data_IF_038822851937
#
_entry.id   IF_038822851937
#
_cell.length_a   1.000
_cell.length_b   1.000
_cell.length_c   1.000
_cell.angle_alpha   90.00
_cell.angle_beta   90.00
_cell.angle_gamma   90.00
#
_symmetry.space_group_name_H-M   'P 1'
#
loop_
_entity.id
_entity.type
_entity.pdbx_description
1 polymer ?
#
# COMPACT_ATOMS: atom_id res chain seq x y z
N UNK A 1 7.45 -11.45 -25.52
CA UNK A 1 8.04 -9.52 -24.83
C UNK A 1 7.23 -8.57 -25.88
N UNK A 2 7.81 -8.11 -26.85
CA UNK A 2 6.91 -6.97 -27.94
C UNK A 2 5.40 -7.61 -28.45
N UNK A 3 4.89 -9.04 -27.97
CA UNK A 3 3.27 -8.94 -28.81
C UNK A 3 2.92 -8.80 -27.17
N UNK A 4 3.21 -8.58 -26.06
CA UNK A 4 2.78 -8.44 -24.82
C UNK A 4 1.78 -6.72 -24.62
N UNK A 5 2.42 -5.60 -25.78
CA UNK A 5 2.27 -4.65 -25.43
C UNK A 5 2.64 -3.66 -24.24
N UNK A 6 3.38 -4.46 -23.74
CA UNK A 6 3.87 -3.78 -22.00
C UNK A 6 4.49 -2.51 -22.20
N UNK A 7 5.01 -1.97 -23.25
CA UNK A 7 5.64 -0.80 -23.26
C UNK A 7 4.39 0.67 -23.28
N UNK A 8 2.74 0.03 -23.59
CA UNK A 8 1.73 0.56 -23.88
C UNK A 8 1.17 0.54 -22.27
N UNK A 9 0.00 2.17 -22.16
CA UNK A 9 -0.80 2.21 -21.22
C UNK A 9 -1.73 1.01 -21.00
N UNK A 10 -2.08 0.62 -19.79
CA UNK A 10 -3.49 -0.83 -19.50
C UNK A 10 -4.42 -0.07 -20.61
N UNK A 11 -4.75 1.35 -20.08
CA UNK A 11 -6.04 1.98 -20.91
C UNK A 11 -6.14 1.47 -22.14
N UNK A 12 -5.08 2.02 -23.31
CA UNK A 12 -4.65 1.92 -25.13
C UNK A 12 -4.77 0.19 -25.21
N UNK A 13 -4.19 -0.78 -24.04
CA UNK A 13 -4.56 -2.24 -24.16
C UNK A 13 -5.84 -3.01 -23.77
N UNK A 14 -6.65 -2.37 -23.19
CA UNK A 14 -7.87 -2.93 -23.34
C UNK A 14 -8.49 -2.35 -24.36
N UNK A 15 -8.45 -1.25 -24.98
CA UNK A 15 -9.56 -0.34 -25.76
C UNK A 15 -9.15 -0.78 -27.03
N UNK A 16 -8.15 -1.90 -27.42
CA UNK A 16 -7.82 -2.44 -28.48
C UNK A 16 -8.71 -3.98 -28.49
N UNK A 17 -9.13 -4.43 -27.60
CA UNK A 17 -10.48 -5.35 -27.24
C UNK A 17 -11.21 -5.61 -27.06
N UNK A 18 -11.63 -4.47 -26.15
CA UNK A 18 -12.96 -4.22 -26.31
C UNK A 18 -13.42 -2.45 -26.29
N UNK A 19 -15.07 -2.24 -26.30
CA UNK A 19 -15.37 -1.17 -26.70
C UNK A 19 -16.56 -0.93 -25.98
N UNK A 20 -17.09 -1.84 -25.19
CA UNK A 20 -18.24 -1.75 -24.03
C UNK A 20 -17.43 -0.66 -23.12
N UNK A 21 -17.84 0.65 -22.55
CA UNK A 21 -17.12 1.08 -20.95
C UNK A 21 -17.43 0.71 -20.14
N UNK A 22 -18.60 0.12 -19.72
CA UNK A 22 -18.61 -1.03 -18.51
C UNK A 22 -17.88 -1.51 -18.06
N UNK A 23 -17.25 -2.79 -19.52
CA UNK A 23 -16.63 -3.57 -19.20
C UNK A 23 -15.24 -3.33 -19.36
N UNK A 24 -14.61 -2.02 -19.90
CA UNK A 24 -13.48 -1.15 -19.87
C UNK A 24 -13.16 -0.57 -18.60
N UNK A 25 -14.06 0.54 -17.99
CA UNK A 25 -14.26 0.37 -16.27
C UNK A 25 -13.64 -0.77 -15.35
N UNK A 26 -14.37 -2.19 -16.07
CA UNK A 26 -14.74 -2.82 -14.82
C UNK A 26 -13.00 -3.44 -14.88
N UNK A 27 -12.53 -3.67 -15.72
CA UNK A 27 -10.97 -3.95 -16.51
C UNK A 27 -9.86 -3.01 -15.83
N UNK A 28 -9.95 -1.80 -15.77
CA UNK A 28 -9.04 -1.15 -15.68
C UNK A 28 -8.78 -0.96 -14.30
N UNK A 29 -10.22 -1.47 -13.31
CA UNK A 29 -10.08 -1.13 -11.86
C UNK A 29 -9.29 -1.16 -10.90
N UNK A 30 -8.57 -3.04 -11.42
CA UNK A 30 -7.47 -3.56 -10.61
C UNK A 30 -6.35 -2.12 -10.28
N UNK A 31 -6.24 -1.18 -11.14
CA UNK A 31 -5.44 -0.34 -11.51
C UNK A 31 -5.18 0.40 -10.09
N UNK A 32 -6.45 0.87 -9.68
CA UNK A 32 -6.59 2.11 -8.38
C UNK A 32 -5.66 1.12 -7.04
N UNK A 33 -5.81 -0.23 -6.69
CA UNK A 33 -5.08 -0.60 -5.99
C UNK A 33 -3.29 -0.43 -6.03
N UNK A 34 -2.94 -0.26 -6.78
CA UNK A 34 -1.73 0.65 -7.53
C UNK A 34 -1.39 2.24 -6.91
N UNK A 35 -2.54 2.78 -6.82
CA UNK A 35 -2.33 3.92 -6.49
C UNK A 35 -2.14 5.14 -7.69
N UNK A 36 -2.99 4.52 -9.06
CA UNK A 36 -2.42 4.95 -10.25
C UNK A 36 -3.95 4.89 -11.11
N UNK A 37 -3.60 5.62 -12.56
CA UNK A 37 -4.31 5.55 -13.11
C UNK A 37 -4.16 4.34 -14.34
N UNK A 38 -4.98 3.47 -15.22
CA UNK A 38 -5.05 2.96 -16.50
C UNK A 38 -3.98 3.87 -18.05
N UNK A 39 -4.38 5.23 -17.72
CA UNK A 39 -3.78 5.71 -18.48
C UNK A 39 -2.01 5.58 -18.40
N UNK A 40 -1.82 5.88 -17.46
CA UNK A 40 -0.26 6.71 -16.95
C UNK A 40 0.22 4.73 -16.33
N UNK A 41 -0.18 3.45 -15.80
CA UNK A 41 -0.14 2.41 -15.60
C UNK A 41 0.49 1.40 -17.26
N UNK A 42 1.16 0.51 -16.73
CA UNK A 42 2.03 0.01 -18.13
C UNK A 42 0.47 -1.44 -18.16
N UNK A 43 0.71 -1.73 -19.67
CA UNK A 43 -0.38 -2.84 -19.87
C UNK A 43 0.31 -4.15 -19.00
N UNK A 44 1.49 -4.32 -18.63
CA UNK A 44 1.64 -5.49 -17.62
C UNK A 44 0.89 -6.16 -16.30
N UNK A 45 0.29 -4.55 -15.91
CA UNK A 45 -0.53 -4.95 -15.15
C UNK A 45 -2.03 -5.35 -14.79
N UNK A 46 -2.13 -5.77 -16.23
CA UNK A 46 -3.68 -6.27 -16.95
C UNK A 46 -3.35 -8.16 -16.40
N UNK A 47 -1.92 -8.42 -15.83
CA UNK A 47 -1.85 -9.58 -15.40
C UNK A 47 -2.71 -9.83 -13.43
N UNK A 48 -2.67 -8.24 -13.31
CA UNK A 48 -3.79 -8.53 -12.35
C UNK A 48 -4.99 -8.86 -12.42
N UNK A 49 -6.13 -8.76 -13.34
CA UNK A 49 -6.91 -9.01 -14.26
C UNK A 49 -7.04 -10.52 -14.53
N UNK A 50 -6.37 -11.28 -14.90
CA UNK A 50 -5.84 -12.42 -14.51
C UNK A 50 -5.87 -13.20 -13.59
N UNK A 51 -5.16 -12.93 -12.69
CA UNK A 51 -4.67 -12.72 -11.17
C UNK A 51 -6.16 -13.21 -10.14
N UNK A 52 -6.89 -11.91 -10.67
CA UNK A 52 -8.66 -11.99 -10.28
C UNK A 52 -9.77 -12.95 -10.66
N UNK A 53 -9.36 -12.70 -12.13
CA UNK A 53 -10.65 -13.52 -12.64
C UNK A 53 -10.29 -14.89 -12.93
N UNK A 54 -8.98 -15.31 -13.20
CA UNK A 54 -8.69 -16.68 -13.12
C UNK A 54 -8.41 -17.70 -12.02
N UNK A 55 -7.55 -16.81 -10.99
CA UNK A 55 -7.21 -17.79 -10.17
C UNK A 55 -8.30 -16.86 -8.78
N UNK A 56 -8.63 -16.30 -8.48
CA UNK A 56 -10.07 -15.75 -7.65
C UNK A 56 -9.69 -14.71 -6.67
N UNK A 57 -10.67 -14.38 -6.01
CA UNK A 57 -9.98 -13.68 -4.71
C UNK A 57 -10.54 -14.58 -3.42
N UNK A 58 -9.41 -14.70 -2.81
CA UNK A 58 -9.42 -15.10 -1.36
C UNK A 58 -9.54 -14.79 -0.05
N UNK A 59 -10.40 -14.48 0.53
CA UNK A 59 -10.38 -13.83 2.32
C UNK A 59 -10.10 -15.12 2.95
N UNK A 60 -9.62 -14.75 4.46
CA UNK A 60 -9.08 -15.47 5.65
C UNK A 60 -10.03 -15.73 6.38
N UNK A 61 -10.63 -17.05 6.80
CA UNK A 61 -11.51 -17.58 7.45
C UNK A 61 -11.13 -16.54 8.95
N UNK A 62 -12.18 -16.05 9.60
CA UNK A 62 -11.96 -14.96 10.94
C UNK A 62 -11.82 -13.67 10.81
N UNK A 63 -11.55 -13.29 9.26
CA UNK A 63 -11.09 -12.12 9.13
C UNK A 63 -9.57 -11.84 8.41
N UNK A 64 -9.84 -10.41 8.08
CA UNK A 64 -7.98 -9.75 7.50
C UNK A 64 -7.09 -9.98 8.48
N UNK A 65 -7.50 -9.36 9.75
CA UNK A 65 -6.63 -9.32 10.87
C UNK A 65 -6.23 -10.49 11.01
N UNK A 66 -6.43 -12.11 10.57
CA UNK A 66 -5.77 -13.61 11.33
C UNK A 66 -4.68 -13.51 10.36
N UNK A 67 -4.39 -12.74 9.15
CA UNK A 67 -2.73 -12.32 8.85
C UNK A 67 -2.15 -12.30 9.06
N UNK A 68 -2.14 -10.45 10.34
CA UNK A 68 -1.82 -9.89 11.15
C UNK A 68 -1.37 -11.10 12.27
N UNK A 69 -2.50 -11.54 13.23
CA UNK A 69 -2.37 -12.26 14.09
C UNK A 69 -0.82 -13.48 13.75
N UNK A 70 -1.44 -14.40 12.42
CA UNK A 70 -0.25 -15.45 11.98
C UNK A 70 1.02 -14.87 11.68
N UNK A 71 1.45 -13.70 11.45
CA UNK A 71 2.72 -12.75 11.37
C UNK A 71 3.26 -12.56 12.42
N UNK A 72 2.58 -11.98 13.45
CA UNK A 72 2.79 -11.79 14.74
C UNK A 72 3.10 -13.29 15.72
N UNK A 73 2.56 -14.40 15.51
CA UNK A 73 2.67 -15.22 16.28
C UNK A 73 4.52 -16.01 15.79
N UNK A 74 4.56 -16.31 14.20
CA UNK A 74 5.42 -16.69 13.59
C UNK A 74 6.81 -15.22 14.11
N UNK A 75 6.58 -14.28 14.14
CA UNK A 75 7.61 -13.46 14.69
C UNK A 75 8.30 -13.89 16.26
N UNK A 76 6.85 -13.93 16.94
CA UNK A 76 7.26 -14.14 18.71
C UNK A 76 7.47 -15.64 18.71
N UNK A 77 7.46 -16.34 17.97
CA UNK A 77 8.19 -17.57 17.83
C UNK A 77 9.81 -17.43 17.47
N UNK A 78 10.19 -16.64 16.73
CA UNK A 78 11.71 -16.18 16.06
C UNK A 78 11.71 -15.12 17.17
N UNK A 79 11.84 -14.95 18.45
CA UNK A 79 12.29 -13.96 19.75
C UNK A 79 11.99 -12.63 19.48
N UNK A 80 11.45 -12.48 18.39
CA UNK A 80 10.96 -10.98 18.28
C UNK A 80 9.88 -10.29 19.18
N UNK A 81 10.90 -9.02 19.78
CA UNK A 81 9.71 -8.61 20.95
C UNK A 81 9.11 -7.26 19.77
N UNK A 82 7.75 -7.62 20.13
CA UNK A 82 6.66 -6.51 19.55
C UNK A 82 6.40 -5.18 20.66
N UNK A 83 6.38 -3.88 20.59
CA UNK A 83 5.87 -2.78 21.15
C UNK A 83 5.20 -2.27 20.50
N UNK A 84 3.57 -2.30 21.33
CA UNK A 84 2.84 -1.55 20.63
C UNK A 84 2.54 -0.19 21.70
N UNK A 85 1.52 0.94 20.76
CA UNK A 85 1.51 2.01 21.86
C UNK A 85 3.12 2.28 22.20
N UNK A 86 3.82 3.04 21.52
CA UNK A 86 4.94 4.00 20.87
C UNK A 86 5.58 4.27 19.61
N UNK A 87 4.88 5.19 19.89
CA UNK A 87 5.47 6.49 18.55
C UNK A 87 6.80 6.58 18.79
N UNK A 88 7.91 6.24 17.31
CA UNK A 88 8.86 6.60 17.30
C UNK A 88 9.75 8.09 17.18
N UNK A 89 9.59 8.91 17.87
CA UNK A 89 10.26 10.72 17.93
C UNK A 89 11.60 10.68 17.25
N UNK A 90 12.75 10.05 17.76
CA UNK A 90 13.72 10.65 17.00
C UNK A 90 14.62 9.00 17.43
N UNK A 91 16.06 9.95 16.91
CA UNK A 91 17.25 8.35 17.08
C UNK A 91 18.64 9.02 17.47
N UNK A 92 19.03 8.92 18.64
CA UNK A 92 20.35 9.18 18.94
C UNK A 92 21.37 8.52 17.59
N UNK A 93 22.65 9.15 17.40
CA UNK A 93 23.65 9.03 16.66
C UNK A 93 24.76 8.87 17.47
N UNK A 94 25.27 8.01 17.27
CA UNK A 94 27.19 7.97 17.92
C UNK A 94 27.98 7.69 16.13
N UNK A 95 29.28 8.11 16.05
CA UNK A 95 29.79 8.39 15.13
C UNK A 95 29.13 7.80 13.48
N UNK A 96 27.64 9.03 13.58
CA UNK A 96 27.23 9.36 12.11
C UNK A 96 26.41 8.20 12.09
N UNK A 97 26.16 7.41 13.03
CA UNK A 97 25.56 5.83 12.63
C UNK A 97 24.13 6.08 13.94
N UNK A 98 23.49 5.33 13.21
CA UNK A 98 21.89 5.41 14.77
C UNK A 98 22.16 4.55 15.72
N UNK A 99 22.40 4.61 16.71
CA UNK A 99 22.72 3.77 18.11
C UNK A 99 21.44 3.86 18.85
N UNK A 100 20.45 4.09 18.72
CA UNK A 100 19.61 4.40 19.70
C UNK A 100 17.78 4.89 19.17
N UNK A 101 17.09 4.04 19.37
CA UNK A 101 15.66 4.65 18.73
C UNK A 101 14.70 5.28 19.85
N UNK A 102 14.57 6.59 19.83
CA UNK A 102 13.38 6.95 21.05
C UNK A 102 12.23 6.72 20.72
N UNK A 103 11.12 6.84 21.37
CA UNK A 103 10.28 6.26 21.91
C UNK A 103 9.59 7.29 22.77
N UNK A 104 7.80 7.84 22.51
CA UNK A 104 7.33 8.61 23.56
C UNK A 104 7.54 7.98 24.86
N UNK A 105 7.47 6.70 25.19
CA UNK A 105 7.74 5.76 26.07
C UNK A 105 9.21 5.25 26.41
N UNK A 106 10.05 5.08 25.80
CA UNK A 106 11.34 4.35 26.16
C UNK A 106 12.00 4.59 25.14
N UNK A 107 13.52 4.30 25.06
CA UNK A 107 14.71 3.87 24.20
C UNK A 107 14.93 3.05 24.15
N UNK A 108 15.38 2.29 22.75
CA UNK A 108 15.65 1.07 22.59
C UNK A 108 16.87 1.19 21.62
N UNK A 109 18.15 0.87 22.31
CA UNK A 109 19.73 -0.09 21.52
C UNK A 109 19.35 -0.64 20.23
N UNK A 110 20.14 -0.07 19.18
CA UNK A 110 19.62 -0.56 17.99
C UNK A 110 21.47 -0.85 16.99
N UNK A 111 21.14 -1.77 16.20
CA UNK A 111 22.31 -1.83 15.34
C UNK A 111 22.04 -1.17 14.10
N UNK A 112 21.37 -1.49 14.01
CA UNK A 112 20.35 -1.51 12.40
C UNK A 112 18.93 -1.12 12.71
N UNK A 113 18.05 -0.07 12.36
CA UNK A 113 16.61 0.26 11.86
C UNK A 113 16.50 0.42 10.59
N UNK A 114 15.03 -0.53 10.47
CA UNK A 114 14.11 -0.42 9.42
C UNK A 114 12.95 0.07 9.50
N UNK A 115 12.91 1.07 8.81
CA UNK A 115 11.55 1.70 8.99
C UNK A 115 10.43 1.40 7.87
N UNK A 116 9.11 0.98 8.76
CA UNK A 116 8.17 0.25 7.74
C UNK A 116 7.01 1.69 7.78
N UNK A 117 7.40 2.98 8.34
CA UNK A 117 6.58 3.82 8.45
C UNK A 117 6.66 4.68 7.05
N UNK A 118 5.62 5.85 7.04
CA UNK A 118 6.18 6.87 5.88
C UNK A 118 7.03 7.18 5.38
N UNK A 119 7.90 7.06 4.08
CA UNK A 119 8.90 7.36 3.98
C UNK A 119 9.31 9.50 3.85
N UNK A 120 8.13 9.50 3.53
CA UNK A 120 8.47 11.64 3.53
C UNK A 120 8.62 11.87 5.71
N UNK A 121 7.42 11.19 6.22
CA UNK A 121 7.24 11.62 7.34
C UNK A 121 8.52 11.14 8.33
N UNK A 122 9.46 10.02 8.13
CA UNK A 122 10.87 9.91 8.38
C UNK A 122 11.51 9.84 8.39
N UNK A 123 11.61 10.75 6.82
CA UNK A 123 12.88 11.79 6.52
C UNK A 123 12.59 12.93 6.77
N UNK A 124 10.98 13.68 6.98
CA UNK A 124 11.40 15.17 7.14
C UNK A 124 10.90 15.64 8.98
N UNK A 125 10.72 14.27 9.36
CA UNK A 125 9.86 14.83 10.85
C UNK A 125 10.67 13.82 11.73
N UNK A 126 11.25 12.68 11.51
CA UNK A 126 12.11 11.91 12.58
C UNK A 126 13.52 12.09 12.46
N UNK A 127 14.02 11.87 10.91
CA UNK A 127 15.91 12.00 11.01
C UNK A 127 15.64 13.52 11.11
N UNK A 128 17.09 13.99 12.06
CA UNK A 128 17.71 15.30 12.06
C UNK A 128 18.19 15.45 10.73
N UNK A 129 18.15 16.77 10.23
CA UNK A 129 18.35 17.43 9.19
C UNK A 129 19.65 16.98 8.61
N UNK A 130 20.52 16.85 8.60
CA UNK A 130 22.18 16.35 8.09
C UNK A 130 21.89 14.57 7.71
N UNK A 131 20.68 14.00 8.43
CA UNK A 131 21.21 12.62 7.72
C UNK A 131 19.53 12.31 6.71
N UNK A 132 18.87 13.55 6.53
CA UNK A 132 17.30 13.11 5.79
C UNK A 132 18.50 13.17 4.16
N UNK A 133 17.60 12.23 3.30
CA UNK A 133 18.05 12.13 1.78
C UNK A 133 17.83 12.60 1.16
N UNK A 134 16.47 13.72 1.61
CA UNK A 134 15.49 14.54 0.49
C UNK A 134 15.49 15.98 1.13
N UNK A 135 15.05 16.84 0.20
CA UNK A 135 14.68 18.22 0.56
C UNK A 135 13.49 18.61 0.93
N UNK A 136 12.80 19.35 1.40
CA UNK A 136 11.40 19.80 1.78
C UNK A 136 11.33 20.08 0.31
N UNK A 137 11.80 20.77 -0.36
CA UNK A 137 11.57 21.01 -2.06
C UNK A 137 11.34 19.77 -2.91
N UNK A 138 11.99 18.92 -2.62
CA UNK A 138 11.88 17.27 -3.35
C UNK A 138 10.82 17.09 -2.81
N UNK A 139 10.15 16.85 -1.88
CA UNK A 139 9.29 16.52 -1.42
C UNK A 139 8.20 16.92 -1.99
N UNK A 140 7.77 18.62 -1.65
CA UNK A 140 6.87 19.34 -2.34
C UNK A 140 6.83 19.46 -3.68
N UNK A 141 7.47 18.48 -4.92
CA UNK A 141 7.28 18.78 -5.91
C UNK A 141 7.44 16.78 -6.45
N UNK A 142 6.75 16.37 -5.06
CA UNK A 142 6.47 14.62 -5.79
C UNK A 142 5.13 14.77 -6.18
N UNK A 143 4.50 13.57 -6.63
CA UNK A 143 3.05 13.21 -6.76
C UNK A 143 2.75 12.39 -6.08
N UNK A 144 1.89 12.79 -5.12
CA UNK A 144 2.03 11.31 -4.05
C UNK A 144 0.59 11.07 -4.24
N UNK A 145 0.85 9.29 -3.97
CA UNK A 145 -0.47 8.30 -4.02
C UNK A 145 -1.90 8.99 -3.81
N UNK A 146 -2.80 9.13 -4.69
CA UNK A 146 -4.16 8.93 -4.09
C UNK A 146 -4.45 9.06 -2.62
N UNK A 147 -5.05 9.67 -2.12
CA UNK A 147 -5.63 9.18 -0.77
C UNK A 147 -7.20 8.65 -0.79
N UNK A 148 -7.97 7.64 0.36
CA UNK A 148 -9.12 7.15 -0.14
C UNK A 148 -9.57 7.69 1.83
N UNK A 149 -11.25 8.16 1.61
CA UNK A 149 -11.66 7.96 2.56
C UNK A 149 -12.34 6.53 2.90
N UNK A 150 -12.11 5.76 3.85
CA UNK A 150 -12.67 4.42 3.96
C UNK A 150 -13.71 4.67 5.32
N UNK A 151 -15.03 3.75 5.32
CA UNK A 151 -15.80 4.05 6.11
C UNK A 151 -15.79 1.99 6.36
N UNK A 152 -15.91 1.89 7.89
CA UNK A 152 -16.31 0.69 8.02
C UNK A 152 -17.95 0.46 8.67
N UNK A 153 -18.57 -0.08 7.58
CA UNK A 153 -20.14 -0.35 8.57
C UNK A 153 -20.61 -1.30 8.45
N UNK A 154 -20.61 -1.40 9.88
CA UNK A 154 -21.76 -2.86 10.53
C UNK A 154 -22.94 -2.49 10.42
N UNK A 155 -23.76 -3.57 9.86
CA UNK A 155 -24.99 -3.61 9.96
C UNK A 155 -25.93 -4.72 10.57
N UNK A 156 -26.43 -4.49 11.39
CA UNK A 156 -27.68 -5.47 12.44
C UNK A 156 -28.64 -6.36 11.47
N UNK A 157 -27.98 -6.37 10.24
CA UNK A 157 -29.16 -7.29 8.93
C UNK A 157 -28.01 -7.95 8.14
N UNK A 158 -28.08 -8.91 7.67
CA UNK A 158 -28.07 -8.84 6.45
C UNK A 158 -28.38 -8.27 5.16
N UNK A 159 -27.51 -7.75 3.84
CA UNK A 159 -28.26 -7.77 2.89
C UNK A 159 -28.44 -8.61 1.79
N UNK A 160 -29.41 -8.60 1.10
CA UNK A 160 -29.28 -8.88 0.29
C UNK A 160 -28.89 -8.76 -0.83
N UNK A 161 -28.11 -9.59 -2.21
CA UNK A 161 -27.71 -9.38 -3.62
C UNK A 161 -26.57 -8.42 -3.38
N UNK A 162 -25.62 -8.24 -2.39
CA UNK A 162 -24.73 -7.64 -2.35
C UNK A 162 -23.41 -9.01 -2.75
N UNK A 163 -22.75 -8.06 -3.47
CA UNK A 163 -21.84 -9.03 -4.11
C UNK A 163 -20.41 -8.70 -2.79
N UNK A 164 -19.04 -9.31 -3.16
CA UNK A 164 -17.75 -9.29 -2.55
C UNK A 164 -17.31 -7.79 -2.36
N UNK A 165 -17.49 -7.13 -4.41
CA UNK A 165 -17.22 -5.80 -4.77
C UNK A 165 -17.99 -5.15 -5.31
N UNK A 166 -18.70 -4.22 -4.69
CA UNK A 166 -19.56 -3.17 -5.43
C UNK A 166 -18.75 -2.16 -5.90
N UNK A 167 -19.04 -1.92 -7.28
CA UNK A 167 -18.15 -0.35 -7.74
C UNK A 167 -19.17 0.66 -8.12
N UNK A 168 -19.08 1.58 -8.27
CA UNK A 168 -19.58 2.77 -8.13
C UNK A 168 -18.86 4.22 -8.87
N UNK A 169 -19.08 3.99 -10.12
CA UNK A 169 -18.52 5.08 -10.92
C UNK A 169 -19.19 5.78 -11.39
N UNK A 170 -18.44 7.56 -10.82
CA UNK A 170 -19.29 9.02 -11.80
C UNK A 170 -19.31 8.68 -13.25
N UNK A 171 -19.21 9.85 -13.71
CA UNK A 171 -18.90 10.32 -14.57
C UNK A 171 -17.40 11.03 -14.84
N UNK A 172 -16.61 10.83 -15.62
CA UNK A 172 -15.10 11.64 -15.94
C UNK A 172 -15.57 12.76 -15.61
#
# INVERSE_FOLDING_TARGET
LFKMDIFKSMHSHIRKYFTNEKLIKLLEFPILFLGSTAKTSPALYSLMNYADIKLGTWYPKGGMYKLVEAMVSLAKEKGVKIYNNQEVVSFNYTNNLISHVLTTKSTFEADYVVCGADYNHIDQNVLEKKYRNYSASYWNKRTMAPSSLLFYVGLNKKLKNVKHHCLFFDKD
#
